data_IF_282998587217
#
_entry.id   IF_282998587217
#
_cell.length_a   1.000
_cell.length_b   1.000
_cell.length_c   1.000
_cell.angle_alpha   90.00
_cell.angle_beta   90.00
_cell.angle_gamma   90.00
#
_symmetry.space_group_name_H-M   'P 1'
#
loop_
_entity.id
_entity.type
_entity.pdbx_description
1 polymer ?
#
# COMPACT_ATOMS: atom_id res chain seq x y z
N UNK A 1 -22.04 -37.37 21.89
CA UNK A 1 -22.02 -36.61 20.68
C UNK A 1 -22.13 -35.51 21.03
N UNK A 2 -20.72 -34.69 21.16
CA UNK A 2 -20.74 -33.11 21.11
C UNK A 2 -18.88 -33.07 21.43
N UNK A 3 -17.65 -34.19 20.61
CA UNK A 3 -16.29 -33.21 20.71
C UNK A 3 -16.24 -33.17 18.94
N UNK A 4 -16.90 -32.05 18.56
CA UNK A 4 -17.01 -31.39 17.55
C UNK A 4 -17.07 -30.24 16.66
N UNK A 5 -16.80 -29.34 18.19
CA UNK A 5 -16.66 -27.96 18.23
C UNK A 5 -15.64 -27.17 18.27
N UNK A 6 -14.58 -28.25 18.30
CA UNK A 6 -12.92 -27.79 18.54
C UNK A 6 -12.22 -27.27 17.13
N UNK A 7 -12.46 -27.18 15.99
CA UNK A 7 -11.63 -27.63 14.50
C UNK A 7 -12.31 -26.27 13.39
N UNK A 8 -13.60 -25.55 13.60
CA UNK A 8 -13.80 -24.77 12.42
C UNK A 8 -14.17 -23.53 12.91
N UNK A 9 -13.15 -22.56 13.68
CA UNK A 9 -13.65 -21.76 14.45
C UNK A 9 -12.22 -21.02 14.34
N UNK A 10 -11.14 -20.62 14.02
CA UNK A 10 -10.42 -20.00 13.91
C UNK A 10 -9.08 -19.54 13.13
N UNK A 11 -9.73 -20.01 11.71
CA UNK A 11 -9.11 -19.59 10.49
C UNK A 11 -8.35 -18.44 10.58
N UNK A 12 -9.77 -17.14 10.62
CA UNK A 12 -9.13 -16.10 10.21
C UNK A 12 -8.39 -15.38 11.30
N UNK A 13 -8.94 -15.79 12.60
CA UNK A 13 -7.47 -15.00 13.68
C UNK A 13 -6.45 -15.80 13.33
N UNK A 14 -5.84 -16.38 13.21
CA UNK A 14 -4.82 -17.37 12.82
C UNK A 14 -3.94 -16.63 11.36
N UNK A 15 -5.11 -16.04 10.57
CA UNK A 15 -4.85 -15.84 9.14
C UNK A 15 -3.87 -14.28 9.45
N UNK A 16 -4.70 -13.70 10.30
CA UNK A 16 -4.54 -12.40 11.04
C UNK A 16 -2.99 -12.47 11.71
N UNK A 17 -2.98 -12.40 12.65
CA UNK A 17 -1.89 -13.04 13.36
C UNK A 17 -0.65 -13.42 12.18
N UNK A 18 -0.56 -14.57 11.55
CA UNK A 18 -0.06 -14.57 10.23
C UNK A 18 0.51 -13.50 9.86
N UNK A 19 -0.12 -12.85 9.05
CA UNK A 19 -0.30 -11.66 8.44
C UNK A 19 0.25 -10.51 9.06
N UNK A 20 0.09 -10.35 10.63
CA UNK A 20 0.66 -9.61 11.36
C UNK A 20 2.27 -9.81 11.34
N UNK A 21 2.62 -11.18 11.39
CA UNK A 21 3.57 -10.95 11.96
C UNK A 21 4.66 -11.89 10.26
N UNK A 22 4.34 -11.69 9.90
CA UNK A 22 5.15 -12.05 8.28
C UNK A 22 5.14 -10.28 7.72
N UNK A 23 4.55 -9.22 8.63
CA UNK A 23 4.87 -8.16 7.68
C UNK A 23 6.32 -7.54 9.09
N UNK A 24 5.96 -8.12 10.54
CA UNK A 24 7.64 -7.74 11.31
C UNK A 24 8.72 -8.50 10.71
N UNK A 25 8.81 -9.01 9.38
CA UNK A 25 10.34 -9.79 8.63
C UNK A 25 10.97 -8.44 7.91
N UNK A 26 10.11 -7.12 7.06
CA UNK A 26 10.30 -5.94 6.87
C UNK A 26 9.55 -5.32 7.55
N UNK A 27 9.44 -4.12 8.11
CA UNK A 27 8.77 -3.47 8.69
C UNK A 27 8.86 -1.72 7.75
N UNK A 28 10.10 -1.66 7.24
CA UNK A 28 10.46 -0.91 6.44
C UNK A 28 9.47 -0.47 5.11
N UNK A 29 9.75 -1.86 4.50
CA UNK A 29 8.71 -2.02 3.01
C UNK A 29 7.59 -1.68 3.24
N UNK A 30 6.48 -2.16 4.83
CA UNK A 30 5.15 -2.32 4.95
C UNK A 30 4.36 -0.68 5.43
N UNK A 31 5.39 0.55 5.83
CA UNK A 31 5.11 1.63 6.42
C UNK A 31 4.75 2.51 5.05
N UNK A 32 5.44 2.03 4.24
CA UNK A 32 5.58 2.83 3.11
C UNK A 32 3.68 2.74 2.45
N UNK A 33 2.92 1.84 2.19
CA UNK A 33 1.82 1.69 1.91
C UNK A 33 0.87 2.22 3.10
N UNK A 34 1.29 2.17 4.10
CA UNK A 34 0.44 2.27 4.96
C UNK A 34 0.36 3.54 5.74
N UNK A 35 1.17 4.39 5.43
CA UNK A 35 1.10 5.71 5.40
C UNK A 35 0.25 6.60 4.14
N UNK A 36 0.83 6.25 2.81
CA UNK A 36 0.28 6.42 1.60
C UNK A 36 -1.20 6.28 1.50
N UNK A 37 -1.54 5.80 2.15
CA UNK A 37 -3.13 5.30 2.07
C UNK A 37 -4.10 6.42 2.68
N UNK A 38 -3.97 6.53 3.71
CA UNK A 38 -4.49 7.41 4.45
C UNK A 38 -4.26 9.15 3.98
N UNK A 39 -3.17 8.98 3.76
CA UNK A 39 -2.88 10.32 3.19
C UNK A 39 -3.49 10.33 1.67
N UNK A 40 -3.20 9.64 0.61
CA UNK A 40 -4.18 9.47 -0.28
C UNK A 40 -6.08 10.09 0.01
N UNK A 41 -6.65 9.16 1.07
CA UNK A 41 -7.95 9.60 1.04
C UNK A 41 -8.01 10.44 1.62
N UNK A 42 -7.14 11.62 3.06
CA UNK A 42 -7.73 12.70 3.22
C UNK A 42 -7.36 13.84 2.18
N UNK A 43 -6.30 13.46 1.55
CA UNK A 43 -6.01 14.49 0.02
C UNK A 43 -7.70 14.70 -0.94
N UNK A 44 -8.15 13.40 -1.26
CA UNK A 44 -9.02 12.86 -1.89
C UNK A 44 -10.56 13.50 -1.22
N UNK A 45 -11.08 13.45 0.24
CA UNK A 45 -11.63 14.38 0.64
C UNK A 45 -11.56 15.64 0.49
N UNK A 46 -10.33 16.60 1.10
CA UNK A 46 -10.06 18.01 0.99
C UNK A 46 -10.66 18.94 -0.46
N UNK A 47 -9.63 17.94 -1.23
CA UNK A 47 -10.29 18.63 -2.67
C UNK A 47 -11.70 18.29 -3.05
N UNK A 48 -12.66 17.75 -3.01
CA UNK A 48 -14.01 16.95 -3.05
C UNK A 48 -14.77 18.03 -2.14
N UNK A 49 -13.92 18.09 -0.69
CA UNK A 49 -15.04 19.67 -0.26
C UNK A 49 -14.60 20.71 -0.26
N UNK A 50 -13.53 21.08 -1.16
CA UNK A 50 -13.39 22.47 -1.57
C UNK A 50 -14.31 22.50 -2.46
N UNK A 51 -14.15 21.59 -3.62
CA UNK A 51 -14.68 21.96 -4.91
C UNK A 51 -16.90 21.97 -4.59
N UNK A 52 -16.81 21.34 -2.94
CA UNK A 52 -18.00 21.14 -2.75
C UNK A 52 -19.23 19.84 -3.60
N UNK A 53 -18.49 18.87 -4.25
CA UNK A 53 -18.82 17.70 -4.91
C UNK A 53 -19.77 16.55 -3.08
N UNK A 54 -20.52 16.19 -3.64
CA UNK A 54 -21.29 15.68 -2.87
C UNK A 54 -20.34 13.83 -2.60
N UNK A 55 -20.77 13.38 -1.66
CA UNK A 55 -19.99 11.25 -1.61
C UNK A 55 -21.64 10.90 -1.91
N UNK A 56 -21.05 10.15 -3.36
CA UNK A 56 -21.83 9.16 -3.92
C UNK A 56 -21.39 7.85 -4.63
N UNK A 57 -22.16 7.22 -4.89
CA UNK A 57 -21.37 6.05 -5.82
C UNK A 57 -20.61 5.93 -6.41
N UNK A 58 -20.24 7.23 -7.16
CA UNK A 58 -19.48 7.40 -8.70
C UNK A 58 -18.50 7.97 -7.67
N UNK A 59 -18.27 9.03 -6.87
CA UNK A 59 -16.86 9.68 -6.78
C UNK A 59 -16.93 8.11 -5.59
N UNK A 60 -17.25 7.49 -4.55
CA UNK A 60 -17.00 6.09 -3.71
C UNK A 60 -15.86 5.16 -5.17
N UNK A 61 -16.68 4.61 -6.35
CA UNK A 61 -15.80 4.26 -7.35
C UNK A 61 -15.00 4.61 -7.19
N UNK A 62 -14.59 5.80 -7.84
CA UNK A 62 -13.53 6.86 -8.42
C UNK A 62 -12.32 6.54 -7.31
N UNK A 63 -12.81 7.38 -6.43
CA UNK A 63 -12.04 7.29 -4.98
C UNK A 63 -11.26 5.81 -4.99
N UNK A 64 -12.28 4.88 -4.88
CA UNK A 64 -11.81 3.10 -4.55
C UNK A 64 -10.59 3.06 -5.93
N UNK A 65 -10.88 3.67 -7.22
CA UNK A 65 -9.76 3.44 -8.41
C UNK A 65 -8.76 4.09 -8.37
N UNK A 66 -8.73 5.15 -7.64
CA UNK A 66 -7.98 6.33 -7.38
C UNK A 66 -6.82 5.53 -6.45
N UNK A 67 -7.09 5.46 -5.33
CA UNK A 67 -6.38 4.40 -4.23
C UNK A 67 -5.94 3.59 -4.61
N UNK A 68 -6.42 2.20 -5.47
CA UNK A 68 -5.77 1.87 -6.44
C UNK A 68 -4.37 1.74 -7.00
N UNK A 69 -4.67 3.06 -8.07
CA UNK A 69 -3.76 2.95 -8.17
C UNK A 69 -1.84 4.12 -8.00
N UNK A 70 -2.79 4.61 -6.97
CA UNK A 70 -1.26 5.58 -6.16
C UNK A 70 -0.70 4.21 -5.54
N UNK A 71 -0.75 3.51 -4.90
CA UNK A 71 -0.40 2.18 -4.22
C UNK A 71 -0.03 1.12 -5.44
N UNK A 72 -0.33 0.90 -6.44
CA UNK A 72 0.51 -0.05 -7.45
C UNK A 72 1.63 0.89 -7.28
N UNK A 73 1.73 1.95 -8.41
CA UNK A 73 2.64 2.80 -8.45
C UNK A 73 3.66 2.78 -7.08
N UNK A 74 3.56 3.09 -5.72
CA UNK A 74 4.13 2.80 -4.77
C UNK A 74 5.19 1.91 -4.63
N UNK A 75 4.44 0.96 -4.65
CA UNK A 75 4.75 -0.63 -4.91
C UNK A 75 5.77 -0.80 -6.04
N UNK A 76 5.97 -0.57 -6.80
CA UNK A 76 6.73 -0.86 -8.38
C UNK A 76 7.56 -0.06 -8.08
N UNK A 77 7.71 1.36 -7.67
CA UNK A 77 9.05 2.39 -7.44
C UNK A 77 9.79 1.59 -6.60
N UNK A 78 9.22 1.01 -5.30
CA UNK A 78 9.68 0.34 -4.27
C UNK A 78 10.30 -0.71 -4.26
N UNK A 79 10.27 -1.82 -5.24
CA UNK A 79 10.58 -2.75 -6.10
C UNK A 79 11.76 -2.49 -6.93
N UNK A 80 11.60 -1.58 -7.59
CA UNK A 80 12.19 -1.10 -8.15
C UNK A 80 13.61 -0.56 -7.88
N UNK A 81 14.34 0.11 -6.63
CA UNK A 81 14.52 0.68 -5.86
C UNK A 81 15.55 0.03 -5.20
N UNK A 82 14.36 -1.24 -4.51
CA UNK A 82 15.00 -2.59 -3.80
C UNK A 82 16.07 -3.50 -5.05
N UNK A 83 15.57 -3.78 -5.91
CA UNK A 83 16.01 -4.47 -7.25
C UNK A 83 17.56 -3.30 -7.61
N UNK A 84 17.31 -2.28 -7.92
CA UNK A 84 18.69 -1.42 -8.31
C UNK A 84 19.88 -1.22 -7.30
N UNK A 85 19.39 -1.74 -6.18
CA UNK A 85 20.33 -1.36 -4.68
C UNK A 85 20.76 -2.91 -5.03
N UNK A 86 20.58 -3.43 -4.97
CA UNK A 86 20.89 -5.35 -4.85
C UNK A 86 21.10 -5.91 -6.21
N UNK A 87 21.07 -5.67 -7.42
CA UNK A 87 21.97 -5.92 -8.69
C UNK A 87 22.69 -4.96 -9.04
N UNK A 88 22.66 -3.74 -8.65
CA UNK A 88 23.29 -2.81 -9.45
C UNK A 88 24.71 -2.03 -8.60
N UNK A 89 24.16 -2.45 -7.15
CA UNK A 89 25.52 -2.24 -5.74
C UNK A 89 25.26 -0.51 -6.20
N UNK A 90 24.47 -0.06 -6.32
CA UNK A 90 24.20 1.94 -6.23
C UNK A 90 24.02 1.76 -4.50
N UNK A 91 24.74 3.11 -4.81
CA UNK A 91 24.19 3.54 -3.72
C UNK A 91 22.84 4.09 -3.43
N UNK A 92 22.25 3.95 -2.21
CA UNK A 92 20.75 4.26 -1.85
C UNK A 92 20.34 5.24 -2.04
N UNK A 93 21.22 6.24 -2.07
CA UNK A 93 20.84 7.63 -2.28
C UNK A 93 20.94 7.77 -3.92
N UNK A 94 21.37 6.96 -4.85
CA UNK A 94 21.51 7.22 -6.01
C UNK A 94 20.39 6.54 -6.80
N UNK A 95 20.05 5.58 -6.12
CA UNK A 95 19.27 4.35 -7.16
C UNK A 95 18.05 5.23 -6.63
N UNK A 96 17.77 6.03 -5.39
CA UNK A 96 17.07 6.50 -5.09
C UNK A 96 16.06 7.93 -6.26
N UNK A 97 17.38 8.85 -6.49
CA UNK A 97 16.87 9.67 -7.00
C UNK A 97 16.66 9.02 -8.82
N UNK A 98 17.35 8.42 -9.35
CA UNK A 98 17.64 7.62 -10.73
C UNK A 98 16.15 7.19 -11.03
N UNK A 99 15.42 6.52 -10.12
CA UNK A 99 14.01 5.97 -10.28
C UNK A 99 13.12 7.32 -10.19
N UNK A 100 13.57 8.03 -8.99
CA UNK A 100 12.39 8.94 -9.12
C UNK A 100 12.30 9.87 -10.26
N UNK A 101 13.25 10.39 -11.01
CA UNK A 101 13.66 11.13 -12.06
C UNK A 101 13.00 10.22 -13.10
N UNK A 102 13.03 8.99 -13.48
CA UNK A 102 12.81 7.95 -14.34
C UNK A 102 10.94 8.02 -14.24
N UNK A 103 10.87 8.20 -13.17
CA UNK A 103 8.90 8.03 -13.10
C UNK A 103 8.64 9.48 -13.36
N UNK A 104 9.29 10.51 -13.19
CA UNK A 104 8.75 11.80 -12.85
C UNK A 104 8.58 12.13 -14.93
N UNK A 105 9.30 11.37 -15.27
CA UNK A 105 10.03 11.69 -16.73
C UNK A 105 8.59 10.61 -17.74
N UNK A 106 8.12 9.67 -17.28
CA UNK A 106 7.12 8.41 -17.58
C UNK A 106 5.56 9.22 -17.27
#
# INVERSE_FOLDING_TARGET
RSMRYGLRCTCPSFLVVLIIFLFLLDWRATIVPAVTIPISLIGAFGIMFFLGYSTNTLTLFALTLATGLVVDDTIVVLENIVRYIEEQKMRPYQARSLVWLRWCLR
#
